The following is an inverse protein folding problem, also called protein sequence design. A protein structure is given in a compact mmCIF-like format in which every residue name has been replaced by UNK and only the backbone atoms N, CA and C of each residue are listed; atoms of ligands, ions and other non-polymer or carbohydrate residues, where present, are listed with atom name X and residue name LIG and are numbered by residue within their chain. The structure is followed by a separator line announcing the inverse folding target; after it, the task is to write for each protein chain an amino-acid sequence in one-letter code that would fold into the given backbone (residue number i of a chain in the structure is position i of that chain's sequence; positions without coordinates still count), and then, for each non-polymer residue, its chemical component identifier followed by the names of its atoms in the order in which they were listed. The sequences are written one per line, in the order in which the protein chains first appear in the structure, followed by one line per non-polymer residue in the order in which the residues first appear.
data_IF_681965860711
#
_entry.id   IF_681965860711
#
_cell.length_a   1.000
_cell.length_b   1.000
_cell.length_c   1.000
_cell.angle_alpha   90.00
_cell.angle_beta   90.00
_cell.angle_gamma   90.00
#
_symmetry.space_group_name_H-M   'P 1'
#
loop_
_entity.id
_entity.type
_entity.pdbx_description
1 polymer ?
#
# COMPACT_ATOMS: atom_id res chain seq x y z
N UNK A 1 23.32 -12.16 1.39
CA UNK A 1 22.31 -13.08 0.78
C UNK A 1 21.53 -12.47 0.77
N UNK A 2 20.48 -12.00 -0.22
CA UNK A 2 19.51 -10.82 -0.47
C UNK A 2 18.25 -11.52 -0.05
N UNK A 3 17.38 -11.35 0.57
CA UNK A 3 16.19 -11.57 1.45
C UNK A 3 15.12 -11.77 -0.19
N UNK A 4 14.42 -12.75 -0.19
CA UNK A 4 13.35 -13.21 -0.54
C UNK A 4 12.07 -12.60 -0.97
N UNK A 5 11.64 -11.60 -0.12
CA UNK A 5 10.61 -10.93 -0.02
C UNK A 5 10.93 -10.16 -0.89
N UNK A 6 11.76 -9.19 -1.63
CA UNK A 6 11.58 -8.22 -2.20
C UNK A 6 10.99 -7.73 -3.23
N UNK A 7 10.52 -8.67 -4.11
CA UNK A 7 9.76 -8.62 -5.66
C UNK A 7 8.25 -9.58 -5.39
N UNK A 8 7.18 -9.19 -5.76
CA UNK A 8 5.87 -10.08 -5.55
C UNK A 8 5.77 -11.59 -6.60
N UNK A 9 5.58 -11.93 -6.08
CA UNK A 9 5.23 -13.65 -6.71
C UNK A 9 4.72 -13.24 -8.14
N UNK A 10 4.95 -14.12 -9.34
CA UNK A 10 4.24 -13.85 -10.26
C UNK A 10 3.16 -14.49 -10.05
N UNK A 11 2.25 -15.30 -9.53
CA UNK A 11 0.87 -15.34 -8.85
C UNK A 11 0.25 -13.93 -8.35
N UNK A 12 0.71 -13.06 -7.59
CA UNK A 12 0.32 -11.95 -7.36
C UNK A 12 0.28 -10.98 -8.24
N UNK A 13 1.35 -10.69 -9.12
CA UNK A 13 1.21 -10.14 -10.27
C UNK A 13 0.21 -10.12 -11.58
N UNK A 14 -0.06 -11.56 -11.36
CA UNK A 14 -1.43 -11.99 -12.50
C UNK A 14 -2.36 -11.17 -11.39
N UNK A 15 -2.62 -11.40 -10.33
CA UNK A 15 -3.88 -11.76 -10.00
C UNK A 15 -4.24 -10.23 -9.67
N UNK A 16 -3.10 -8.89 -9.40
CA UNK A 16 -3.30 -7.51 -8.84
C UNK A 16 -3.33 -6.78 -10.39
N UNK A 17 -2.92 -7.46 -11.39
CA UNK A 17 -2.98 -7.24 -13.00
C UNK A 17 -4.75 -7.39 -13.35
N UNK A 18 -5.33 -8.82 -12.99
CA UNK A 18 -7.19 -8.59 -13.12
C UNK A 18 -7.83 -8.09 -12.27
N UNK A 19 -7.37 -7.52 -11.40
CA UNK A 19 -7.96 -7.01 -10.49
C UNK A 19 -7.77 -5.15 -10.64
N UNK A 20 -6.79 -4.74 -11.05
CA UNK A 20 -6.34 -3.34 -10.99
C UNK A 20 -5.68 -3.06 -12.56
N UNK A 21 -6.16 -1.51 -12.78
CA UNK A 21 -5.61 -1.41 -13.92
C UNK A 21 -4.17 -0.81 -13.93
N UNK A 22 -3.50 -1.84 -13.07
CA UNK A 22 -1.92 -1.15 -13.34
C UNK A 22 -1.18 -2.94 -14.39
N UNK A 23 -0.06 -2.27 -14.77
CA UNK A 23 0.35 -2.87 -15.47
C UNK A 23 1.96 -4.00 -14.67
N UNK A 24 2.58 -4.95 -14.95
CA UNK A 24 3.45 -5.63 -14.28
C UNK A 24 4.44 -4.78 -14.14
N UNK A 25 5.17 -3.77 -14.50
CA UNK A 25 6.24 -2.83 -14.04
C UNK A 25 5.69 -2.09 -13.27
N UNK A 26 4.66 -0.74 -13.73
CA UNK A 26 3.81 -0.44 -12.55
C UNK A 26 3.64 -1.13 -10.79
N UNK A 27 2.70 -2.19 -11.37
CA UNK A 27 2.69 -2.83 -9.73
C UNK A 27 4.06 -3.47 -8.87
N UNK A 28 5.36 -3.88 -9.63
CA UNK A 28 7.03 -4.00 -9.49
C UNK A 28 7.17 -2.61 -8.30
N UNK A 29 7.13 -1.65 -9.52
CA UNK A 29 7.38 -0.10 -9.23
C UNK A 29 6.77 -0.08 -7.70
N UNK A 30 5.46 -0.19 -7.46
CA UNK A 30 4.67 -0.07 -6.80
C UNK A 30 5.05 -0.66 -4.94
N UNK A 31 5.31 -2.08 -5.40
CA UNK A 31 5.60 -2.92 -4.58
C UNK A 31 7.07 -2.58 -3.51
N UNK A 32 7.81 -2.27 -4.83
CA UNK A 32 9.30 -1.99 -4.31
C UNK A 32 9.21 -0.65 -3.45
N UNK A 33 8.09 0.50 -3.98
CA UNK A 33 8.69 1.71 -3.04
C UNK A 33 7.97 1.39 -1.80
N UNK A 34 6.76 0.99 -2.07
CA UNK A 34 6.00 0.30 -0.67
C UNK A 34 7.19 -0.39 0.41
N UNK A 35 8.01 -0.92 0.32
CA UNK A 35 8.47 -1.86 0.73
C UNK A 35 9.98 -0.82 1.12
N UNK A 36 10.22 -0.02 0.25
CA UNK A 36 11.10 1.63 1.61
C UNK A 36 10.69 2.28 1.69
N UNK A 37 9.48 2.41 1.48
CA UNK A 37 8.46 3.67 2.78
C UNK A 37 8.20 2.47 3.99
N UNK A 38 7.89 1.67 4.31
CA UNK A 38 7.70 0.56 4.98
C UNK A 38 8.30 -0.84 4.82
N UNK A 39 9.33 -0.97 5.26
CA UNK A 39 10.44 -1.93 5.88
C UNK A 39 9.71 -3.09 6.28
N UNK A 40 9.04 -3.54 7.15
CA UNK A 40 8.06 -4.81 7.87
C UNK A 40 7.31 -4.69 6.74
N UNK A 41 6.84 -4.01 5.83
CA UNK A 41 5.98 -4.99 4.96
C UNK A 41 4.33 -4.61 5.38
N UNK A 42 4.34 -3.42 6.57
CA UNK A 42 3.03 -3.25 7.29
C UNK A 42 3.16 -1.29 7.13
N UNK A 43 1.53 -0.99 6.54
CA UNK A 43 1.18 -0.11 6.87
C UNK A 43 0.33 0.35 8.25
N UNK A 44 0.87 1.05 8.83
CA UNK A 44 0.17 1.29 10.32
C UNK A 44 -0.96 2.80 10.13
N UNK A 45 -1.87 2.90 11.00
CA UNK A 45 -3.12 4.22 10.97
C UNK A 45 -2.40 5.33 11.02
N UNK A 46 -1.68 5.46 11.53
CA UNK A 46 -0.91 7.05 11.74
C UNK A 46 0.04 7.06 10.11
N UNK A 47 0.66 6.04 9.58
CA UNK A 47 1.15 6.45 8.67
C UNK A 47 0.07 6.22 7.33
N UNK A 48 -1.16 6.04 7.12
CA UNK A 48 -1.79 6.30 6.78
C UNK A 48 -2.88 7.20 6.54
N UNK A 49 -2.95 7.69 7.74
CA UNK A 49 -3.29 9.07 7.84
C UNK A 49 -2.64 10.17 7.39
N UNK A 50 -1.31 10.08 7.77
CA UNK A 50 -0.35 10.80 7.32
C UNK A 50 -0.45 11.05 5.24
N UNK A 51 -0.70 9.77 5.10
CA UNK A 51 -0.28 9.95 3.37
C UNK A 51 -2.15 10.67 2.78
N UNK A 52 -3.05 10.30 3.29
CA UNK A 52 -4.11 11.00 3.51
C UNK A 52 -4.03 12.94 3.30
N UNK A 53 -3.44 13.22 4.27
CA UNK A 53 -3.23 14.77 4.06
C UNK A 53 -2.42 14.69 3.67
N UNK A 54 -1.16 14.40 2.85
CA UNK A 54 -0.77 15.22 2.00
C UNK A 54 -1.82 14.81 0.92
N UNK A 55 -2.82 14.11 0.41
CA UNK A 55 -3.82 14.48 -0.76
C UNK A 55 -4.58 15.59 -0.47
N UNK A 56 -5.67 15.83 0.35
CA UNK A 56 -6.11 16.63 1.02
C UNK A 56 -5.53 17.71 2.25
N UNK A 57 -4.58 18.62 1.68
CA UNK A 57 -3.65 19.55 2.85
C UNK A 57 -4.49 20.52 3.20
N UNK A 58 -5.62 20.79 3.05
CA UNK A 58 -6.61 21.79 3.58
C UNK A 58 -8.06 21.15 4.38
N UNK A 59 -7.53 19.87 4.25
CA UNK A 59 -9.01 18.90 4.96
C UNK A 59 -8.37 18.62 6.17
N UNK A 60 -9.54 17.88 6.86
CA UNK A 60 -9.18 17.16 8.23
C UNK A 60 -9.57 15.66 8.27
N UNK A 61 -8.70 14.85 6.78
CA UNK A 61 -9.37 13.57 6.52
C UNK A 61 -8.86 12.41 7.43
N UNK A 62 -8.29 13.10 9.08
CA UNK A 62 -8.20 11.79 9.83
C UNK A 62 -9.10 11.14 10.03
N UNK A 63 -10.22 11.55 10.46
CA UNK A 63 -11.84 10.28 10.95
C UNK A 63 -12.13 9.77 9.37
N UNK A 64 -11.85 10.16 8.61
CA UNK A 64 -11.94 9.55 6.63
C UNK A 64 -10.93 8.11 6.47
N UNK A 65 -9.69 8.88 6.92
CA UNK A 65 -8.41 8.06 6.48
C UNK A 65 -8.69 6.73 8.04
N UNK A 66 -9.03 6.95 9.10
CA UNK A 66 -9.12 5.85 10.29
C UNK A 66 -10.52 5.25 9.24
N UNK A 67 -11.76 5.55 9.47
CA UNK A 67 -12.80 4.83 8.55
C UNK A 67 -12.30 3.81 7.24
N UNK A 68 -11.64 4.38 6.38
CA UNK A 68 -10.95 3.49 5.41
C UNK A 68 -10.20 2.68 5.30
N UNK A 69 -8.73 2.94 6.41
CA UNK A 69 -8.54 2.04 7.45
C UNK A 69 -8.70 0.99 8.10
N UNK A 70 -10.08 1.27 8.41
CA UNK A 70 -10.67 0.05 9.47
C UNK A 70 -11.40 -1.02 8.47
N UNK A 71 -11.96 -0.41 6.96
CA UNK A 71 -12.41 -0.95 5.73
C UNK A 71 -11.35 -2.21 5.33
N UNK A 72 -10.47 -1.43 4.81
CA UNK A 72 -9.66 -1.96 4.40
C UNK A 72 -8.38 -3.06 5.64
N UNK A 73 -8.41 -3.05 6.40
CA UNK A 73 -8.28 -4.00 7.69
C UNK A 73 -8.59 -5.36 8.25
N UNK A 74 -8.31 -5.86 7.05
CA UNK A 74 -9.47 -7.50 7.04
C UNK A 74 -8.89 -8.77 8.42
N UNK A 75 -7.74 -8.15 9.23
CA UNK A 75 -7.26 -8.47 10.13
C UNK A 75 -6.52 -7.94 11.07
N UNK A 76 -8.39 -7.61 11.74
CA UNK A 76 -8.52 -7.12 13.06
C UNK A 76 -7.43 -8.24 14.47
#
# INVERSE_FOLDING_TARGET
MGKRASKLSSTDVKDLMGCTYFNKKELQTWYKDFLKECPTGELKQEEFESIYQQFFPHGSPKKFAAYVFNIFDTNK
#
